data_IF_359552782606
#
_entry.id   IF_359552782606
#
_cell.length_a   1.000
_cell.length_b   1.000
_cell.length_c   1.000
_cell.angle_alpha   90.00
_cell.angle_beta   90.00
_cell.angle_gamma   90.00
#
_symmetry.space_group_name_H-M   'P 1'
#
loop_
_entity.id
_entity.type
_entity.pdbx_description
1 polymer ?
#
# COMPACT_ATOMS: atom_id res chain seq x y z
N UNK A 1 -31.38 13.49 -30.01
CA UNK A 1 -30.05 12.86 -29.60
C UNK A 1 -28.72 14.20 -29.44
N UNK A 2 -28.79 14.70 -30.78
CA UNK A 2 -27.85 15.88 -31.17
C UNK A 2 -28.08 16.80 -30.07
N UNK A 3 -28.88 17.18 -28.86
CA UNK A 3 -28.85 17.84 -27.62
C UNK A 3 -28.32 17.53 -26.66
N UNK A 4 -28.33 15.99 -26.57
CA UNK A 4 -27.71 15.06 -25.10
C UNK A 4 -25.66 14.87 -25.96
N UNK A 5 -25.53 14.85 -27.06
CA UNK A 5 -24.14 15.01 -27.41
C UNK A 5 -23.37 16.23 -27.07
N UNK A 6 -24.03 17.22 -27.67
CA UNK A 6 -24.16 19.08 -26.77
C UNK A 6 -23.56 19.02 -25.72
N UNK A 7 -24.28 18.45 -25.12
CA UNK A 7 -23.95 18.37 -23.13
C UNK A 7 -23.33 18.02 -23.09
N UNK A 8 -23.05 16.45 -23.51
CA UNK A 8 -22.00 15.94 -23.06
C UNK A 8 -20.37 16.62 -23.58
N UNK A 9 -20.23 16.94 -24.68
CA UNK A 9 -19.32 17.67 -25.46
C UNK A 9 -18.81 18.87 -24.38
N UNK A 10 -19.71 19.95 -24.00
CA UNK A 10 -19.93 20.81 -22.91
C UNK A 10 -19.38 20.43 -21.59
N UNK A 11 -19.91 19.30 -20.93
CA UNK A 11 -19.28 18.86 -19.77
C UNK A 11 -17.51 18.26 -20.00
N UNK A 12 -17.15 17.32 -20.91
CA UNK A 12 -16.28 17.32 -21.23
C UNK A 12 -15.14 18.47 -21.46
N UNK A 13 -15.19 19.95 -22.05
CA UNK A 13 -14.62 20.73 -22.46
C UNK A 13 -14.60 21.26 -21.05
N UNK A 14 -15.38 21.57 -19.99
CA UNK A 14 -15.65 22.28 -18.67
C UNK A 14 -14.58 21.24 -18.04
N UNK A 15 -14.62 20.01 -18.02
CA UNK A 15 -13.50 19.59 -17.45
C UNK A 15 -11.80 19.68 -17.30
N UNK A 16 -12.08 19.40 -19.03
CA UNK A 16 -10.34 19.70 -19.65
C UNK A 16 -10.19 20.95 -19.57
N UNK A 17 -10.94 21.72 -19.15
CA UNK A 17 -10.53 23.27 -18.73
C UNK A 17 -10.20 23.75 -17.57
N UNK A 18 -10.60 22.57 -16.43
CA UNK A 18 -10.24 22.46 -15.51
C UNK A 18 -9.19 22.11 -14.59
N UNK A 19 -8.54 21.67 -15.61
CA UNK A 19 -7.20 20.08 -15.41
C UNK A 19 -6.78 20.49 -16.56
N UNK A 20 -5.11 21.13 -16.33
CA UNK A 20 -4.39 21.31 -17.42
C UNK A 20 -3.91 20.66 -17.63
N UNK A 21 -3.49 19.19 -17.11
CA UNK A 21 -2.90 17.90 -17.84
C UNK A 21 -3.37 17.32 -19.10
N UNK A 22 -5.16 17.47 -18.76
CA UNK A 22 -6.12 16.76 -19.51
C UNK A 22 -5.73 17.77 -20.88
N UNK A 23 -5.91 18.68 -20.88
CA UNK A 23 -5.58 19.95 -22.35
C UNK A 23 -4.31 19.56 -23.14
N UNK A 24 -3.35 18.66 -22.63
CA UNK A 24 -2.48 18.51 -23.43
C UNK A 24 -2.82 16.99 -24.10
N UNK A 25 -3.35 16.31 -23.41
CA UNK A 25 -4.11 14.92 -24.13
C UNK A 25 -5.72 14.75 -25.01
N UNK A 26 -6.08 15.63 -24.98
CA UNK A 26 -7.63 15.67 -25.64
C UNK A 26 -7.63 16.74 -26.59
N UNK A 27 -7.45 16.67 -27.81
CA UNK A 27 -7.67 17.64 -29.00
C UNK A 27 -9.44 16.81 -29.67
N UNK A 28 -9.79 17.75 -30.42
CA UNK A 28 -11.58 18.43 -30.67
C UNK A 28 -11.97 16.94 -30.85
N UNK A 29 -11.03 16.72 -31.92
CA UNK A 29 -11.81 15.13 -32.19
C UNK A 29 -11.42 14.01 -31.37
N UNK A 30 -10.97 13.99 -30.59
CA UNK A 30 -10.71 12.64 -29.61
C UNK A 30 -11.83 13.24 -28.71
N UNK A 31 -12.56 14.59 -28.49
CA UNK A 31 -13.58 14.76 -27.36
C UNK A 31 -14.80 14.37 -27.96
N UNK A 32 -14.92 14.75 -29.49
CA UNK A 32 -16.21 14.03 -30.34
C UNK A 32 -16.23 12.40 -30.51
N UNK A 33 -15.09 11.80 -30.25
CA UNK A 33 -15.05 10.46 -30.38
C UNK A 33 -15.45 10.03 -29.05
N UNK A 34 -15.17 10.40 -27.68
CA UNK A 34 -15.41 9.65 -26.70
C UNK A 34 -17.06 10.50 -26.41
N UNK A 35 -17.70 11.50 -26.69
CA UNK A 35 -18.20 12.05 -26.63
C UNK A 35 -19.73 10.86 -27.40
N UNK A 36 -19.39 10.38 -28.78
CA UNK A 36 -20.22 9.62 -29.82
C UNK A 36 -20.34 8.00 -28.77
N UNK A 37 -19.00 7.64 -28.31
CA UNK A 37 -18.71 6.36 -27.77
C UNK A 37 -19.68 6.46 -26.51
N UNK A 38 -19.58 7.77 -25.45
CA UNK A 38 -20.70 7.71 -24.11
C UNK A 38 -22.04 7.75 -24.86
N UNK A 39 -22.67 8.38 -25.58
CA UNK A 39 -23.46 8.41 -26.40
C UNK A 39 -24.32 7.11 -26.37
N UNK A 40 -23.58 5.92 -27.26
CA UNK A 40 -24.09 4.81 -27.42
C UNK A 40 -24.13 3.59 -26.53
N UNK A 41 -24.07 4.23 -24.93
CA UNK A 41 -24.17 3.24 -23.71
C UNK A 41 -25.73 3.32 -23.12
N UNK A 42 -26.19 4.18 -23.47
CA UNK A 42 -28.02 4.14 -22.90
C UNK A 42 -27.76 4.58 -22.02
N UNK A 43 -27.39 5.30 -21.20
CA UNK A 43 -27.39 5.44 -20.23
C UNK A 43 -27.67 6.86 -19.46
N UNK A 44 -28.55 7.61 -18.46
CA UNK A 44 -28.49 8.57 -18.43
C UNK A 44 -27.57 9.50 -18.55
N UNK A 45 -28.02 11.11 -18.78
CA UNK A 45 -26.83 11.87 -18.82
C UNK A 45 -26.04 12.36 -17.32
N UNK A 46 -26.59 11.96 -16.45
CA UNK A 46 -26.07 12.12 -14.95
C UNK A 46 -25.05 10.84 -14.34
N UNK A 47 -25.55 9.97 -15.49
CA UNK A 47 -24.36 8.48 -15.31
C UNK A 47 -23.52 8.52 -16.17
N UNK A 48 -23.79 9.89 -17.47
CA UNK A 48 -22.54 9.78 -18.08
C UNK A 48 -21.88 10.84 -17.49
N UNK A 49 -22.01 11.89 -17.14
CA UNK A 49 -21.39 13.20 -16.12
C UNK A 49 -20.04 12.34 -15.15
N UNK A 50 -20.49 11.15 -14.40
CA UNK A 50 -20.17 10.01 -13.32
C UNK A 50 -18.95 9.62 -14.29
N UNK A 51 -19.69 9.02 -15.21
CA UNK A 51 -18.53 8.29 -16.24
C UNK A 51 -17.51 8.81 -16.35
N UNK A 52 -17.79 10.21 -16.72
CA UNK A 52 -16.49 11.36 -17.77
C UNK A 52 -15.65 11.54 -16.28
N UNK A 53 -15.87 12.28 -15.39
CA UNK A 53 -15.47 12.55 -14.50
C UNK A 53 -14.90 11.43 -13.72
N UNK A 54 -15.42 9.97 -13.81
CA UNK A 54 -14.04 9.05 -13.34
C UNK A 54 -13.07 8.85 -14.14
N UNK A 55 -13.12 9.07 -15.38
CA UNK A 55 -12.09 8.57 -16.38
C UNK A 55 -11.01 9.82 -16.53
N UNK A 56 -11.20 10.90 -15.64
CA UNK A 56 -10.48 12.15 -16.15
C UNK A 56 -9.47 11.80 -15.23
N UNK A 57 -10.34 11.82 -14.06
CA UNK A 57 -9.77 11.70 -12.33
C UNK A 57 -8.42 10.59 -12.55
N UNK A 58 -8.66 9.39 -12.94
CA UNK A 58 -8.17 8.30 -13.23
C UNK A 58 -7.34 8.38 -14.46
N UNK A 59 -6.87 9.33 -15.71
CA UNK A 59 -6.32 9.65 -16.67
C UNK A 59 -5.26 10.72 -15.74
N UNK A 60 -6.07 11.78 -15.22
CA UNK A 60 -4.60 12.44 -14.63
C UNK A 60 -4.10 12.43 -13.43
N UNK A 61 -4.26 10.95 -12.39
CA UNK A 61 -3.29 10.52 -11.77
C UNK A 61 -2.32 9.69 -12.72
N UNK A 62 -2.43 8.89 -13.86
CA UNK A 62 -1.50 8.56 -14.70
C UNK A 62 -0.73 9.54 -15.01
N UNK A 63 -0.96 10.71 -15.20
CA UNK A 63 -0.16 11.86 -16.07
C UNK A 63 0.83 11.46 -14.64
N UNK A 64 0.45 12.60 -13.45
CA UNK A 64 1.06 12.75 -12.65
C UNK A 64 1.92 11.79 -12.26
N UNK A 65 1.61 10.35 -11.73
CA UNK A 65 2.37 9.48 -11.63
C UNK A 65 3.73 9.47 -12.48
N UNK A 66 3.24 9.66 -13.96
CA UNK A 66 4.35 9.62 -14.78
C UNK A 66 5.58 10.54 -14.60
N UNK A 67 4.92 11.66 -14.69
CA UNK A 67 6.13 13.12 -13.67
C UNK A 67 6.88 12.35 -12.54
N UNK A 68 6.01 12.17 -11.40
CA UNK A 68 6.35 11.49 -10.29
C UNK A 68 7.53 10.42 -10.47
N UNK A 69 7.36 9.36 -11.15
CA UNK A 69 8.36 8.39 -11.93
C UNK A 69 9.60 9.11 -12.57
N UNK A 70 9.65 10.00 -13.38
CA UNK A 70 10.96 11.04 -13.99
C UNK A 70 11.75 11.82 -12.86
N UNK A 71 10.83 12.09 -11.76
CA UNK A 71 11.73 12.50 -10.67
C UNK A 71 11.97 11.83 -9.96
N UNK A 72 11.88 10.51 -9.52
CA UNK A 72 13.08 9.37 -8.91
C UNK A 72 14.03 9.55 -9.73
N UNK A 73 13.66 9.10 -10.79
CA UNK A 73 14.94 9.03 -11.67
C UNK A 73 15.63 10.12 -11.73
N UNK A 74 16.19 11.30 -11.79
CA UNK A 74 16.82 12.21 -11.44
C UNK A 74 17.58 12.42 -10.10
N UNK A 75 16.60 12.31 -8.94
CA UNK A 75 17.07 12.04 -7.94
C UNK A 75 17.90 10.80 -7.53
N UNK A 76 17.90 9.93 -7.90
CA UNK A 76 18.45 8.55 -8.13
C UNK A 76 19.83 8.82 -8.84
N UNK A 77 19.65 9.27 -10.12
CA UNK A 77 20.97 8.84 -10.95
C UNK A 77 22.15 10.09 -10.47
N UNK A 78 21.58 10.93 -9.40
CA UNK A 78 23.19 11.57 -9.02
C UNK A 78 23.80 11.03 -7.52
N UNK A 79 23.02 9.20 -7.18
CA UNK A 79 24.03 8.91 -5.78
C UNK A 79 24.83 7.42 -6.58
N UNK A 80 24.54 7.04 -7.84
CA UNK A 80 24.90 5.75 -8.23
C UNK A 80 25.90 5.89 -9.00
N UNK A 81 27.12 4.89 -9.02
CA UNK A 81 27.92 4.26 -9.33
C UNK A 81 27.80 3.46 -10.63
N UNK A 82 28.22 3.48 -11.59
CA UNK A 82 28.08 2.17 -12.89
C UNK A 82 28.20 1.13 -12.31
N UNK A 83 27.01 0.23 -12.68
CA UNK A 83 26.53 -1.23 -12.64
C UNK A 83 27.83 -1.81 -12.91
N UNK A 84 27.90 -3.37 -11.99
CA UNK A 84 28.82 -3.91 -12.11
C UNK A 84 28.13 -4.79 -13.65
N UNK A 85 29.10 -5.49 -14.06
CA UNK A 85 28.95 -6.34 -15.04
C UNK A 85 28.02 -7.64 -14.82
N UNK A 86 27.06 -7.68 -15.66
CA UNK A 86 26.31 -9.35 -15.18
C UNK A 86 24.88 -8.45 -14.24
N UNK A 87 25.14 -7.41 -13.75
CA UNK A 87 23.95 -6.73 -13.12
C UNK A 87 22.84 -5.94 -13.66
N UNK A 88 21.82 -6.33 -14.53
CA UNK A 88 20.54 -4.95 -15.18
C UNK A 88 19.72 -4.11 -14.36
N UNK A 89 19.60 -4.51 -13.16
CA UNK A 89 18.60 -3.40 -12.60
C UNK A 89 19.42 -3.34 -11.32
N UNK A 90 18.72 -2.27 -10.44
CA UNK A 90 18.92 -1.53 -9.16
C UNK A 90 17.23 -2.00 -8.80
N UNK A 91 17.14 -2.72 -7.58
CA UNK A 91 16.08 -2.76 -6.51
C UNK A 91 16.42 -2.08 -5.34
N UNK A 92 15.04 -1.08 -5.11
CA UNK A 92 15.09 -0.41 -4.00
C UNK A 92 14.10 -0.53 -2.84
N UNK A 93 14.55 -0.82 -1.77
CA UNK A 93 13.70 -1.21 -0.65
C UNK A 93 14.20 -0.16 0.81
N UNK A 94 13.61 -0.73 1.92
CA UNK A 94 13.60 0.15 2.98
C UNK A 94 14.30 -1.32 3.78
N UNK A 95 15.63 -1.48 4.37
CA UNK A 95 16.20 -1.58 5.87
C UNK A 95 16.43 -1.03 6.70
N UNK A 96 15.89 -1.34 7.93
CA UNK A 96 16.09 -1.07 9.04
C UNK A 96 15.98 0.92 9.71
N UNK A 97 15.26 0.77 8.67
CA UNK A 97 14.88 2.61 8.32
C UNK A 97 15.51 3.16 7.45
N UNK A 98 16.37 2.43 6.74
CA UNK A 98 17.33 3.07 5.75
C UNK A 98 17.26 2.54 4.33
N UNK A 99 16.71 3.68 3.61
CA UNK A 99 16.94 3.31 1.85
C UNK A 99 18.05 2.82 1.10
N UNK A 100 17.94 1.11 0.84
CA UNK A 100 18.93 0.61 0.46
C UNK A 100 18.32 0.14 -1.04
N UNK A 101 19.69 0.55 -1.97
CA UNK A 101 19.30 0.47 -2.98
C UNK A 101 20.09 -0.17 -3.79
N UNK A 102 20.24 -1.54 -3.78
CA UNK A 102 21.02 -2.84 -4.40
C UNK A 102 20.98 -3.09 -5.67
N UNK A 103 22.05 -3.75 -6.12
CA UNK A 103 22.68 -3.78 -7.64
C UNK A 103 22.01 -5.71 -7.45
N UNK A 104 21.00 -5.44 -8.46
CA UNK A 104 19.89 -6.94 -9.07
C UNK A 104 20.50 -7.83 -10.74
N UNK A 105 20.50 -8.73 -10.66
CA UNK A 105 20.24 -9.52 -11.93
C UNK A 105 19.25 -10.01 -11.65
N UNK A 106 18.21 -9.35 -12.69
CA UNK A 106 16.59 -10.43 -13.40
C UNK A 106 16.68 -10.56 -14.59
N UNK A 107 16.10 -11.65 -14.48
CA UNK A 107 15.63 -12.91 -15.91
C UNK A 107 13.80 -13.32 -15.64
N UNK A 108 13.88 -12.71 -16.96
CA UNK A 108 12.45 -12.86 -17.54
C UNK A 108 12.26 -14.81 -17.29
N UNK A 109 11.61 -14.76 -16.75
CA UNK A 109 11.34 -16.51 -16.69
C UNK A 109 9.80 -16.89 -17.66
N UNK A 110 8.90 -16.33 -17.29
CA UNK A 110 7.46 -16.50 -18.15
C UNK A 110 6.40 -15.28 -18.02
N UNK A 111 6.13 -15.25 -19.08
CA UNK A 111 4.90 -14.47 -19.10
C UNK A 111 3.69 -14.71 -17.95
N UNK A 112 3.07 -14.61 -17.18
CA UNK A 112 2.09 -15.09 -16.33
C UNK A 112 0.42 -14.17 -17.11
N UNK A 113 0.75 -13.44 -17.25
CA UNK A 113 0.20 -12.61 -17.88
C UNK A 113 0.55 -11.06 -18.43
N UNK A 114 -0.26 -10.15 -19.29
CA UNK A 114 0.11 -9.22 -20.17
C UNK A 114 1.19 -8.22 -18.84
N UNK A 115 0.73 -8.16 -17.15
CA UNK A 115 1.28 -7.61 -17.05
C UNK A 115 2.27 -7.54 -15.54
N UNK A 116 1.93 -9.16 -15.58
CA UNK A 116 3.11 -9.57 -14.81
C UNK A 116 3.53 -10.85 -15.09
N UNK A 117 5.03 -11.02 -14.61
CA UNK A 117 5.71 -12.21 -15.51
C UNK A 117 6.75 -12.49 -13.94
N UNK A 118 6.70 -13.88 -14.37
CA UNK A 118 7.72 -14.32 -13.52
C UNK A 118 9.21 -14.09 -13.69
N UNK A 119 9.92 -13.71 -12.82
CA UNK A 119 11.01 -13.70 -13.17
C UNK A 119 12.38 -14.79 -11.98
N UNK A 120 13.51 -14.62 -12.08
CA UNK A 120 14.75 -14.45 -11.58
C UNK A 120 15.50 -13.49 -10.94
N UNK A 121 15.47 -13.56 -9.30
CA UNK A 121 16.24 -12.22 -9.04
C UNK A 121 17.92 -13.29 -8.48
N UNK A 122 18.64 -12.78 -8.55
CA UNK A 122 20.31 -13.28 -8.63
C UNK A 122 20.45 -14.29 -9.18
N UNK A 123 19.73 -15.03 -9.64
CA UNK A 123 19.44 -16.14 -9.86
C UNK A 123 19.36 -17.31 -8.76
N UNK A 124 18.90 -17.17 -7.67
CA UNK A 124 18.16 -17.49 -6.54
C UNK A 124 17.09 -17.93 -5.89
N UNK A 125 16.51 -16.44 -6.08
CA UNK A 125 15.36 -16.43 -5.93
C UNK A 125 14.10 -16.06 -6.94
N UNK A 126 12.73 -16.33 -6.73
CA UNK A 126 11.86 -16.05 -7.69
C UNK A 126 10.95 -15.08 -7.39
N UNK A 127 10.53 -14.09 -8.43
CA UNK A 127 9.82 -13.28 -8.40
C UNK A 127 9.15 -13.01 -9.01
N UNK A 128 7.69 -12.25 -8.43
CA UNK A 128 6.62 -11.99 -9.90
C UNK A 128 7.31 -10.25 -9.75
N UNK A 129 7.24 -9.74 -11.39
CA UNK A 129 7.47 -8.24 -11.65
C UNK A 129 6.07 -8.32 -12.82
N UNK A 130 5.65 -6.88 -12.02
CA UNK A 130 4.44 -6.45 -12.34
C UNK A 130 5.15 -4.62 -12.64
N UNK A 131 4.63 -3.95 -13.87
CA UNK A 131 4.56 -3.21 -14.49
C UNK A 131 3.93 -1.58 -13.50
N UNK A 132 5.13 -0.72 -14.07
CA UNK A 132 4.68 0.33 -12.99
C UNK A 132 3.13 1.05 -12.84
N UNK A 133 2.37 1.08 -12.00
CA UNK A 133 1.42 1.78 -11.94
C UNK A 133 1.12 1.65 -10.36
N UNK A 134 0.13 3.30 -10.39
CA UNK A 134 -0.48 3.48 -8.81
C UNK A 134 -0.65 2.77 -7.83
N UNK A 135 -1.03 1.53 -8.30
CA UNK A 135 -1.44 0.43 -7.15
C UNK A 135 -0.47 -0.35 -6.97
N UNK A 136 0.55 -0.64 -7.33
CA UNK A 136 2.01 -1.01 -7.19
C UNK A 136 2.71 -0.25 -5.73
N UNK A 137 2.73 1.23 -6.28
CA UNK A 137 3.06 1.83 -5.45
C UNK A 137 2.15 1.98 -4.29
N UNK A 138 1.08 1.85 -4.08
CA UNK A 138 0.81 1.49 -2.40
C UNK A 138 0.99 0.00 -2.07
N UNK A 139 1.82 -0.92 -2.78
CA UNK A 139 2.27 -2.24 -2.37
C UNK A 139 4.06 -1.90 -1.70
N UNK A 140 4.27 -1.43 -2.27
CA UNK A 140 5.34 -0.61 -1.43
C UNK A 140 5.41 -0.11 -0.41
N UNK A 141 4.41 1.01 -0.16
CA UNK A 141 3.91 1.64 0.81
C UNK A 141 3.35 0.47 2.19
N UNK A 142 2.68 -0.83 1.55
CA UNK A 142 2.26 -1.56 2.66
C UNK A 142 2.95 -2.55 3.21
N UNK A 143 4.10 -2.57 2.39
CA UNK A 143 5.36 -3.27 2.35
C UNK A 143 6.04 -2.78 3.41
N UNK A 144 6.20 -1.45 3.28
CA UNK A 144 7.25 -0.69 4.50
C UNK A 144 5.84 -0.63 5.41
N UNK A 145 4.99 -0.46 5.82
CA UNK A 145 4.72 0.13 6.94
C UNK A 145 4.39 -1.61 7.51
N UNK A 146 4.00 -2.42 6.84
CA UNK A 146 4.45 -3.94 7.46
C UNK A 146 5.76 -4.41 8.19
N UNK A 147 6.63 -3.99 7.69
CA UNK A 147 7.78 -3.90 8.01
C UNK A 147 7.69 -3.69 9.70
N UNK A 148 7.33 -1.94 9.29
CA UNK A 148 7.69 -0.96 10.88
C UNK A 148 6.62 -1.86 11.57
N UNK A 149 5.75 -2.35 11.48
CA UNK A 149 4.83 -2.88 12.08
C UNK A 149 4.72 -4.63 12.75
N UNK A 150 5.62 -5.03 12.38
CA UNK A 150 6.21 -6.57 12.30
C UNK A 150 5.12 -7.39 11.66
N UNK A 151 4.38 -7.32 10.86
CA UNK A 151 3.47 -7.85 9.99
C UNK A 151 4.62 -8.87 8.82
N UNK A 152 3.95 -10.11 8.63
CA UNK A 152 5.04 -10.83 7.58
C UNK A 152 3.88 -10.23 6.57
N UNK A 153 4.52 -9.64 5.30
CA UNK A 153 4.11 -9.16 4.05
C UNK A 153 5.15 -9.87 3.26
N UNK A 154 4.90 -9.68 1.75
CA UNK A 154 5.62 -10.28 0.72
C UNK A 154 6.74 -9.06 0.74
N UNK A 155 7.91 -9.76 0.84
CA UNK A 155 8.70 -8.33 0.34
C UNK A 155 8.64 -7.64 -1.29
N UNK A 156 8.70 -6.60 -1.25
CA UNK A 156 8.38 -5.61 -2.47
C UNK A 156 9.54 -4.51 -2.76
N UNK A 157 9.86 -4.55 -3.96
CA UNK A 157 11.20 -4.04 -4.39
C UNK A 157 10.88 -3.24 -5.54
N UNK A 158 11.23 -1.51 -5.25
CA UNK A 158 10.82 -0.50 -6.87
C UNK A 158 12.19 -0.85 -7.22
N UNK A 159 11.94 -1.68 -9.05
CA UNK A 159 12.84 -1.74 -10.09
C UNK A 159 13.15 -0.64 -10.45
N UNK A 160 14.57 -0.45 -11.12
CA UNK A 160 14.77 0.87 -11.99
C UNK A 160 16.21 -0.03 -12.74
N UNK A 161 16.28 0.33 -13.90
CA UNK A 161 16.86 0.04 -15.29
C UNK A 161 18.01 0.30 -15.04
N UNK A 162 19.21 0.42 -15.75
CA UNK A 162 20.93 0.60 -15.68
C UNK A 162 21.13 2.05 -15.77
N UNK A 163 19.75 2.39 -16.21
CA UNK A 163 19.75 4.33 -16.26
C UNK A 163 18.79 4.87 -15.89
N UNK A 164 18.26 3.96 -14.58
CA UNK A 164 17.56 4.33 -13.06
C UNK A 164 16.21 5.08 -13.99
N UNK A 165 15.80 4.45 -15.13
CA UNK A 165 14.35 4.11 -15.48
C UNK A 165 13.74 3.35 -14.47
N UNK A 166 12.36 4.23 -13.40
CA UNK A 166 11.34 2.86 -13.09
C UNK A 166 10.90 1.98 -13.67
N UNK A 167 10.81 0.95 -13.49
CA UNK A 167 10.49 -0.55 -14.24
C UNK A 167 9.28 -1.10 -14.09
N UNK A 168 8.96 -0.72 -12.57
CA UNK A 168 7.73 -1.50 -11.73
C UNK A 168 8.24 -1.70 -10.38
N UNK A 169 7.16 -2.88 -9.86
CA UNK A 169 7.93 -3.45 -8.88
C UNK A 169 8.28 -5.25 -8.45
N UNK A 170 8.76 -5.67 -8.05
CA UNK A 170 9.04 -6.86 -7.88
C UNK A 170 8.59 -7.57 -6.37
N UNK A 171 7.93 -8.34 -6.39
CA UNK A 171 7.38 -9.04 -4.85
C UNK A 171 8.14 -10.29 -5.30
N UNK A 172 9.24 -11.03 -4.08
CA UNK A 172 10.05 -11.87 -3.78
C UNK A 172 8.90 -12.89 -3.52
N UNK A 173 8.93 -14.35 -4.39
CA UNK A 173 8.32 -15.60 -3.93
C UNK A 173 8.56 -15.78 -2.60
N UNK A 174 7.77 -15.95 -1.61
CA UNK A 174 7.62 -16.64 -0.45
C UNK A 174 7.66 -18.32 -0.18
N UNK A 175 7.73 -18.77 -1.17
CA UNK A 175 7.41 -20.23 -1.01
C UNK A 175 8.94 -20.47 -0.70
N UNK A 176 9.27 -21.53 0.26
CA UNK A 176 10.57 -22.42 0.42
C UNK A 176 10.58 -23.11 -0.76
N UNK A 177 11.59 -24.01 -1.22
CA UNK A 177 11.59 -25.16 -2.51
C UNK A 177 10.75 -26.66 -1.72
N UNK A 178 10.31 -26.92 -0.31
CA UNK A 178 9.60 -27.51 -0.36
C UNK A 178 7.64 -27.13 0.22
N UNK A 179 7.78 -25.90 -0.07
CA UNK A 179 6.53 -25.61 0.51
C UNK A 179 5.57 -25.05 -0.94
N UNK A 180 4.21 -25.07 -0.99
CA UNK A 180 3.39 -24.88 -1.54
C UNK A 180 2.42 -23.53 -0.98
N UNK A 181 2.49 -22.40 -2.11
CA UNK A 181 1.47 -21.73 -1.45
C UNK A 181 -0.22 -22.17 -2.08
N UNK A 182 -0.93 -21.95 -1.42
CA UNK A 182 -2.70 -22.03 -1.51
C UNK A 182 -3.33 -20.77 -1.25
N UNK A 183 -4.04 -20.52 -1.67
CA UNK A 183 -5.27 -19.44 -2.03
C UNK A 183 -6.12 -19.86 -1.13
N UNK A 184 -6.94 -19.00 -0.60
CA UNK A 184 -8.37 -19.92 0.43
C UNK A 184 -9.07 -20.35 0.27
N UNK A 185 -9.36 -20.39 -1.47
CA UNK A 185 -10.29 -20.86 -2.57
C UNK A 185 -9.73 -22.45 -2.75
N UNK A 186 -8.12 -22.61 -3.18
CA UNK A 186 -7.79 -23.63 -3.66
C UNK A 186 -7.46 -24.28 -2.20
N UNK A 187 -7.34 -23.80 -0.82
CA UNK A 187 -7.45 -24.34 0.23
C UNK A 187 -8.38 -24.99 0.75
N UNK A 188 -9.63 -24.52 0.27
CA UNK A 188 -11.05 -25.16 0.17
C UNK A 188 -11.17 -26.91 -0.65
N UNK A 189 -10.08 -26.49 -1.52
CA UNK A 189 -10.44 -28.07 -2.67
C UNK A 189 -9.45 -28.92 -1.44
N UNK A 190 -8.58 -28.44 -1.27
CA UNK A 190 -7.40 -28.68 -0.99
C UNK A 190 -7.60 -29.76 0.52
N UNK A 191 -8.59 -29.53 1.33
CA UNK A 191 -9.59 -29.27 2.64
C UNK A 191 -10.36 -30.82 1.90
N UNK A 192 -11.20 -30.32 1.36
CA UNK A 192 -12.41 -31.36 0.70
C UNK A 192 -11.47 -32.82 0.14
N UNK A 193 -10.73 -32.69 -0.12
CA UNK A 193 -9.39 -34.16 -0.69
C UNK A 193 -9.09 -34.59 0.71
N UNK A 194 -8.62 -33.95 1.30
CA UNK A 194 -7.50 -34.36 2.57
C UNK A 194 -8.10 -34.65 3.70
N UNK A 195 -9.41 -33.62 4.33
CA UNK A 195 -9.31 -33.27 5.51
C UNK A 195 -10.67 -34.65 5.89
N UNK A 196 -10.34 -35.29 6.98
CA UNK A 196 -11.19 -36.32 7.74
C UNK A 196 -12.30 -35.70 8.37
N UNK A 197 -12.58 -34.58 8.86
CA UNK A 197 -13.28 -33.64 9.49
C UNK A 197 -14.88 -33.07 8.05
N UNK A 198 -15.03 -34.00 8.03
CA UNK A 198 -16.36 -34.23 6.67
C UNK A 198 -17.45 -33.04 6.73
N UNK A 199 -18.01 -33.21 8.40
CA UNK A 199 -19.33 -32.32 8.42
C UNK A 199 -18.90 -30.67 8.54
N UNK A 200 -17.27 -30.39 9.03
CA UNK A 200 -16.74 -28.87 9.33
C UNK A 200 -16.98 -28.64 7.83
N UNK A 201 -16.13 -29.45 7.06
CA UNK A 201 -15.63 -29.35 5.72
C UNK A 201 -17.23 -29.33 4.58
N UNK A 202 -18.35 -29.92 4.96
CA UNK A 202 -18.91 -29.64 4.00
C UNK A 202 -19.77 -27.99 4.61
N UNK A 203 -19.97 -27.70 5.64
CA UNK A 203 -20.40 -26.96 6.31
C UNK A 203 -19.52 -25.21 5.63
N UNK A 204 -18.43 -25.47 5.35
CA UNK A 204 -17.72 -24.46 4.76
C UNK A 204 -18.03 -24.00 3.60
N UNK A 205 -18.15 -25.53 2.51
CA UNK A 205 -18.15 -25.51 1.26
C UNK A 205 -19.45 -24.80 0.84
N UNK A 206 -20.83 -25.45 1.52
CA UNK A 206 -21.84 -24.73 1.79
C UNK A 206 -22.12 -23.27 1.74
N UNK A 207 -21.42 -22.22 3.28
CA UNK A 207 -20.77 -21.04 2.93
C UNK A 207 -20.28 -20.47 2.00
N UNK A 208 -19.51 -20.91 1.41
CA UNK A 208 -18.26 -20.50 0.32
C UNK A 208 -19.44 -20.57 -0.86
N UNK A 209 -19.92 -21.62 -1.13
CA UNK A 209 -20.65 -21.09 -2.70
C UNK A 209 -22.14 -20.01 -2.69
N UNK A 210 -22.42 -20.37 -0.91
CA UNK A 210 -23.24 -19.71 -0.65
C UNK A 210 -23.17 -17.67 -1.29
N UNK A 211 -22.23 -17.67 -0.51
CA UNK A 211 -21.59 -16.26 -0.52
C UNK A 211 -20.82 -15.80 -1.87
N UNK A 212 -20.36 -16.23 -2.10
CA UNK A 212 -19.56 -16.42 -4.00
C UNK A 212 -19.90 -16.53 -5.18
N UNK A 213 -21.60 -16.67 -4.92
CA UNK A 213 -22.47 -16.45 -5.91
C UNK A 213 -23.28 -14.94 -6.39
N UNK A 214 -23.41 -14.11 -5.07
CA UNK A 214 -23.96 -13.04 -5.13
C UNK A 214 -23.18 -11.50 -5.48
N UNK A 215 -21.68 -12.10 -5.68
CA UNK A 215 -20.70 -11.34 -5.71
C UNK A 215 -20.17 -10.41 -4.79
N UNK A 216 -19.63 -9.01 -4.69
CA UNK A 216 -19.31 -8.32 -3.42
C UNK A 216 -20.82 -7.86 -3.19
N UNK A 217 -21.13 -7.85 -1.76
CA UNK A 217 -22.27 -6.83 -0.96
C UNK A 217 -21.57 -6.53 0.28
N UNK A 218 -22.53 -5.49 0.90
CA UNK A 218 -22.71 -5.13 2.55
C UNK A 218 -23.14 -6.37 3.05
N UNK A 219 -22.07 -5.89 4.37
CA UNK A 219 -22.47 -7.04 5.34
C UNK A 219 -23.27 -6.52 6.36
N UNK A 220 -24.50 -7.39 6.27
CA UNK A 220 -25.52 -6.98 7.70
C UNK A 220 -24.64 -7.29 9.12
N UNK A 221 -25.33 -6.62 10.57
CA UNK A 221 -24.04 -6.95 11.55
C UNK A 221 -24.22 -8.52 12.19
N UNK A 222 -24.90 -9.51 11.30
CA UNK A 222 -24.32 -10.76 11.81
C UNK A 222 -23.64 -11.39 10.73
N UNK A 223 -23.28 -10.63 9.56
CA UNK A 223 -22.17 -11.22 8.65
C UNK A 223 -20.73 -10.86 8.87
N UNK A 224 -20.40 -10.11 10.39
CA UNK A 224 -18.86 -9.67 10.16
C UNK A 224 -18.47 -10.79 11.27
N UNK A 225 -18.91 -10.94 12.12
CA UNK A 225 -18.93 -12.49 13.05
C UNK A 225 -18.59 -13.65 12.54
N UNK A 226 -19.61 -13.73 11.31
CA UNK A 226 -19.52 -15.33 10.96
C UNK A 226 -18.60 -15.48 9.46
N UNK A 227 -17.98 -14.29 8.61
CA UNK A 227 -17.41 -14.02 7.69
C UNK A 227 -15.67 -14.25 8.48
N UNK A 228 -15.49 -13.70 9.67
CA UNK A 228 -14.35 -13.99 10.36
C UNK A 228 -13.62 -15.09 10.76
N UNK A 229 -14.87 -16.28 11.19
CA UNK A 229 -15.21 -17.71 11.93
C UNK A 229 -14.78 -18.05 10.68
N UNK A 230 -15.50 -17.85 9.43
CA UNK A 230 -15.62 -19.00 8.48
C UNK A 230 -13.91 -18.91 8.00
N UNK A 231 -13.19 -18.13 8.02
CA UNK A 231 -11.75 -18.40 7.49
C UNK A 231 -11.06 -18.83 8.98
N UNK A 232 -11.24 -18.40 9.91
CA UNK A 232 -10.56 -19.47 11.66
C UNK A 232 -11.32 -20.95 10.84
N UNK A 233 -12.34 -21.13 10.93
CA UNK A 233 -13.20 -22.88 10.84
C UNK A 233 -12.57 -23.19 9.55
N UNK A 234 -11.76 -23.05 8.39
CA UNK A 234 -11.03 -23.43 7.43
C UNK A 234 -9.93 -23.25 8.00
N UNK A 235 -8.98 -23.10 8.81
CA UNK A 235 -8.01 -23.34 9.48
C UNK A 235 -7.82 -24.75 10.63
N UNK A 236 -9.50 -24.69 11.09
CA UNK A 236 -9.76 -25.93 11.78
C UNK A 236 -9.75 -26.88 11.04
N UNK A 237 -10.17 -26.71 10.22
CA UNK A 237 -10.58 -28.12 8.74
C UNK A 237 -9.83 -28.58 8.57
N UNK A 238 -8.34 -27.69 8.62
CA UNK A 238 -7.34 -28.71 7.85
C UNK A 238 -6.39 -30.11 8.38
N UNK A 239 -6.13 -31.02 7.38
CA UNK A 239 -5.60 -32.32 8.04
C UNK A 239 -4.47 -31.97 8.80
N UNK A 240 -4.32 -32.41 9.64
CA UNK A 240 -3.43 -33.04 11.08
C UNK A 240 -2.97 -31.94 11.46
N UNK A 241 -4.05 -30.87 11.36
CA UNK A 241 -3.86 -29.52 12.24
C UNK A 241 -3.58 -29.50 13.51
N UNK A 242 -2.73 -29.03 14.61
CA UNK A 242 -2.66 -29.11 15.88
C UNK A 242 -3.29 -27.86 16.71
N UNK A 243 -3.91 -27.47 17.89
CA UNK A 243 -4.49 -26.52 18.57
C UNK A 243 -3.70 -25.43 18.30
N UNK A 244 -1.85 -25.59 18.77
CA UNK A 244 -1.45 -24.48 18.92
C UNK A 244 -1.07 -23.98 17.42
N UNK A 245 -1.20 -24.66 16.33
CA UNK A 245 -1.10 -23.99 15.32
C UNK A 245 -1.97 -23.49 14.68
N UNK A 246 -3.23 -23.77 14.94
CA UNK A 246 -4.50 -23.11 14.90
C UNK A 246 -4.74 -21.49 15.71
N UNK A 247 -4.36 -21.50 16.85
CA UNK A 247 -4.31 -20.30 17.44
C UNK A 247 -3.45 -19.45 16.77
N UNK A 248 -2.13 -20.06 16.62
CA UNK A 248 -0.87 -19.03 15.54
C UNK A 248 -1.91 -18.29 14.44
N UNK A 249 -2.18 -19.55 13.44
CA UNK A 249 -2.81 -19.02 12.17
C UNK A 249 -4.14 -18.27 12.68
N UNK A 250 -4.80 -17.89 13.59
CA UNK A 250 -5.56 -17.39 14.07
C UNK A 250 -5.30 -16.15 14.14
N UNK A 251 -4.29 -15.85 15.09
CA UNK A 251 -3.54 -15.03 15.47
C UNK A 251 -3.06 -13.77 14.43
N UNK A 252 -2.05 -14.56 13.20
CA UNK A 252 -1.72 -14.16 12.52
C UNK A 252 -2.48 -13.15 11.52
N UNK A 253 -3.85 -14.09 11.25
CA UNK A 253 -4.68 -13.93 10.48
C UNK A 253 -5.50 -12.28 11.20
N UNK A 254 -5.83 -12.37 12.36
CA UNK A 254 -5.88 -11.19 13.24
C UNK A 254 -5.74 -10.02 12.96
N UNK A 255 -4.20 -10.39 13.22
CA UNK A 255 -3.17 -9.03 13.05
C UNK A 255 -3.13 -8.69 11.49
N UNK A 256 -3.12 -9.42 10.83
CA UNK A 256 -3.16 -8.50 9.12
C UNK A 256 -4.66 -7.83 9.13
N UNK A 257 -5.45 -8.55 9.97
CA UNK A 257 -7.04 -8.00 9.44
C UNK A 257 -6.83 -6.14 9.68
N UNK A 258 -5.80 -6.05 11.49
CA UNK A 258 -6.19 -4.62 12.05
C UNK A 258 -5.05 -3.85 10.81
N UNK A 259 -4.06 -4.97 10.55
CA UNK A 259 -3.08 -3.87 9.01
C UNK A 259 -3.95 -3.35 8.45
N UNK A 260 -4.82 -4.62 7.85
CA UNK A 260 -6.06 -3.86 6.42
C UNK A 260 -6.61 -2.98 6.76
N UNK A 261 -6.83 -2.53 8.37
CA UNK A 261 -7.97 -1.64 8.90
C UNK A 261 -6.72 -0.71 8.85
N UNK A 262 -5.56 -0.36 9.18
CA UNK A 262 -5.07 0.58 9.21
C UNK A 262 -4.59 1.20 7.99
N UNK A 263 -4.21 0.55 6.98
CA UNK A 263 -3.60 1.14 5.63
C UNK A 263 -4.46 1.25 4.70
N UNK A 264 -6.30 1.21 5.01
CA UNK A 264 -7.21 1.31 4.10
C UNK A 264 -7.02 -0.14 2.84
N UNK A 265 -6.01 -0.98 3.03
CA UNK A 265 -6.59 -2.15 1.94
C UNK A 265 -7.46 -2.61 1.68
N UNK A 266 -7.85 -2.62 0.33
CA UNK A 266 -9.26 -2.98 -0.05
C UNK A 266 -8.98 -4.34 -1.13
N UNK A 267 -8.18 -4.97 -1.61
CA UNK A 267 -7.56 -6.04 -1.92
C UNK A 267 -8.10 -7.29 -0.67
N UNK A 268 -9.04 -7.38 -0.08
CA UNK A 268 -8.88 -8.52 0.77
C UNK A 268 -9.93 -9.23 0.70
N UNK A 269 -9.76 -9.97 -0.65
CA UNK A 269 -10.68 -11.10 -1.09
C UNK A 269 -9.97 -12.44 -0.72
N UNK A 270 -10.59 -13.14 -0.77
CA UNK A 270 -10.15 -14.86 -0.46
C UNK A 270 -8.73 -15.28 -1.23
N UNK A 271 -8.74 -14.86 -2.63
CA UNK A 271 -7.72 -15.12 -3.53
C UNK A 271 -6.46 -14.27 -3.48
N UNK A 272 -6.60 -13.24 -2.21
CA UNK A 272 -5.40 -13.03 -1.97
C UNK A 272 -4.89 -13.17 -0.44
N UNK A 273 -5.38 -13.92 -0.24
CA UNK A 273 -5.23 -14.95 1.07
C UNK A 273 -5.43 -15.86 1.13
N UNK A 274 -4.05 -16.60 1.81
CA UNK A 274 -3.75 -17.89 1.69
C UNK A 274 -2.88 -18.70 2.84
N UNK A 275 -2.94 -20.02 2.48
CA UNK A 275 -1.67 -20.62 3.26
C UNK A 275 -0.62 -21.38 2.61
N UNK A 276 0.53 -21.18 3.55
CA UNK A 276 2.21 -22.32 2.71
C UNK A 276 1.37 -23.53 3.62
N UNK A 277 1.97 -24.43 2.89
CA UNK A 277 1.56 -26.00 3.57
C UNK A 277 3.35 -26.48 2.87
N UNK A 278 3.55 -27.17 3.89
CA UNK A 278 4.93 -27.74 3.91
C UNK A 278 4.24 -29.22 4.02
N UNK A 279 4.58 -30.26 3.47
CA UNK A 279 4.56 -31.55 3.69
C UNK A 279 5.82 -32.55 3.73
N UNK A 280 5.93 -32.82 5.35
CA UNK A 280 6.81 -33.47 6.01
C UNK A 280 7.03 -34.75 6.15
N UNK A 281 7.51 -35.96 5.28
CA UNK A 281 6.98 -37.16 5.28
C UNK A 281 5.66 -37.70 5.29
N UNK A 282 4.88 -37.57 6.24
CA UNK A 282 3.48 -38.23 6.02
C UNK A 282 2.37 -36.63 6.87
N UNK A 283 3.25 -35.70 7.37
CA UNK A 283 2.57 -35.04 8.18
C UNK A 283 2.49 -33.40 7.53
N UNK A 284 1.67 -32.77 7.68
CA UNK A 284 1.27 -31.67 6.96
C UNK A 284 1.73 -30.50 8.13
N UNK A 285 2.81 -29.67 7.49
CA UNK A 285 2.57 -28.11 8.75
C UNK A 285 1.69 -26.64 7.63
N UNK A 286 1.73 -26.39 9.19
CA UNK A 286 0.80 -24.92 8.16
C UNK A 286 1.71 -23.70 8.77
N UNK A 287 1.54 -22.20 7.68
CA UNK A 287 1.62 -20.75 8.23
C UNK A 287 1.00 -20.31 7.47
N UNK A 288 0.28 -19.10 7.75
CA UNK A 288 -0.17 -17.85 6.82
C UNK A 288 0.93 -17.43 6.08
N UNK A 289 0.45 -17.29 4.77
CA UNK A 289 0.99 -16.54 3.51
C UNK A 289 1.50 -15.05 4.04
N UNK A 290 2.49 -14.33 3.72
CA UNK A 290 2.56 -13.01 3.85
C UNK A 290 1.85 -12.30 3.14
N UNK A 291 1.11 -11.10 3.38
CA UNK A 291 -0.02 -9.98 3.07
C UNK A 291 0.85 -9.98 1.56
N UNK A 292 0.14 -9.64 0.25
CA UNK A 292 0.68 -9.48 -0.54
C UNK A 292 -0.41 -8.67 -1.70
N UNK A 293 -0.27 -8.12 -3.06
CA UNK A 293 -1.07 -7.85 -3.58
C UNK A 293 -2.33 -6.97 -3.45
N UNK A 294 -1.81 -6.47 -2.03
CA UNK A 294 -2.64 -5.03 -1.30
C UNK A 294 -2.30 -4.15 -1.80
N UNK A 295 -3.68 -3.31 -2.01
CA UNK A 295 -3.34 -2.12 -3.14
C UNK A 295 -4.96 -1.40 -1.95
N UNK A 296 -4.74 0.17 -1.80
CA UNK A 296 -5.86 0.91 -1.82
C UNK A 296 -6.39 1.56 -2.99
N UNK A 297 -7.43 0.87 -3.30
CA UNK A 297 -8.23 1.55 -4.43
C UNK A 297 -8.94 3.20 -4.06
N UNK A 298 -8.81 4.19 -4.67
CA UNK A 298 -10.05 5.07 -5.00
C UNK A 298 -11.22 4.28 -5.55
N UNK A 299 -11.95 3.80 -4.02
CA UNK A 299 -13.32 3.49 -5.14
C UNK A 299 -14.13 4.93 -4.78
N UNK A 300 -14.60 5.31 -5.38
CA UNK A 300 -15.29 6.83 -5.05
C UNK A 300 -16.86 6.00 -4.50
N UNK A 301 -17.07 4.59 -4.81
CA UNK A 301 -18.52 3.92 -4.81
C UNK A 301 -18.45 2.83 -3.30
N UNK A 302 -16.87 3.32 -2.11
CA UNK A 302 -17.21 2.42 -1.42
C UNK A 302 -17.26 3.12 0.36
N UNK A 303 -16.72 4.44 -0.56
CA UNK A 303 -16.03 5.77 0.76
C UNK A 303 -15.08 5.18 1.57
N UNK A 304 -14.44 6.39 2.35
CA UNK A 304 -13.40 5.76 3.43
C UNK A 304 -13.62 5.31 4.67
N UNK A 305 -14.80 5.11 4.98
CA UNK A 305 -14.89 4.64 6.31
C UNK A 305 -15.30 3.01 5.87
N UNK A 306 -15.57 2.49 4.64
CA UNK A 306 -15.94 1.27 4.58
C UNK A 306 -14.67 0.60 3.82
N UNK A 307 -14.35 -1.12 3.66
CA UNK A 307 -13.31 -1.79 3.57
C UNK A 307 -14.06 -3.15 2.85
N UNK A 308 -13.20 -3.84 2.05
CA UNK A 308 -13.35 -5.23 1.80
C UNK A 308 -12.91 -6.21 2.90
N UNK A 309 -14.00 -6.88 3.26
CA UNK A 309 -13.70 -8.19 4.22
C UNK A 309 -13.96 -9.69 3.47
N UNK A 310 -13.19 -10.28 2.99
CA UNK A 310 -13.40 -11.54 2.34
C UNK A 310 -14.50 -11.60 0.98
N UNK A 311 -16.41 -11.43 1.59
CA UNK A 311 -16.88 -11.79 1.03
C UNK A 311 -17.73 -10.31 0.75
N UNK A 312 -17.49 -9.40 1.24
CA UNK A 312 -18.25 -8.18 2.24
C UNK A 312 -17.58 -6.73 2.07
N UNK A 313 -18.61 -6.02 1.73
CA UNK A 313 -18.49 -4.35 2.02
C UNK A 313 -18.64 -4.46 3.43
N UNK A 314 -17.66 -4.25 4.27
CA UNK A 314 -17.54 -3.87 5.78
C UNK A 314 -17.75 -2.53 6.33
N UNK A 315 -18.30 -1.78 6.98
CA UNK A 315 -17.73 -0.67 8.16
C UNK A 315 -16.61 -0.85 8.80
N UNK A 316 -15.83 -0.24 8.64
CA UNK A 316 -14.37 -0.23 9.43
C UNK A 316 -14.46 -0.31 11.01
N UNK A 317 -15.31 0.44 11.43
CA UNK A 317 -15.43 0.99 13.16
C UNK A 317 -16.16 -0.50 13.45
N UNK A 318 -17.46 -1.39 12.67
CA UNK A 318 -17.92 -1.88 13.24
C UNK A 318 -17.36 -3.52 13.24
N UNK A 319 -16.59 -3.53 12.19
CA UNK A 319 -15.57 -4.43 12.13
C UNK A 319 -14.74 -4.98 12.84
N UNK A 320 -13.86 -3.43 13.47
CA UNK A 320 -12.43 -3.43 14.67
C UNK A 320 -13.68 -3.55 15.42
N UNK A 321 -14.95 -3.34 16.03
CA UNK A 321 -15.63 -3.47 17.41
C UNK A 321 -16.00 -4.71 17.68
N UNK A 322 -16.07 -5.54 16.19
CA UNK A 322 -16.38 -7.37 15.93
C UNK A 322 -15.14 -7.78 16.73
N UNK A 323 -14.12 -7.52 15.77
CA UNK A 323 -12.81 -7.91 16.55
C UNK A 323 -12.13 -7.81 17.79
N UNK A 324 -12.28 -6.48 18.05
CA UNK A 324 -12.16 -6.32 19.79
C UNK A 324 -12.90 -7.10 20.44
N UNK A 325 -14.38 -7.24 20.43
CA UNK A 325 -15.03 -8.09 21.27
C UNK A 325 -14.92 -9.27 21.14
N UNK A 326 -14.77 -9.89 20.29
CA UNK A 326 -14.55 -11.60 19.96
C UNK A 326 -13.12 -12.11 20.45
N UNK A 327 -11.95 -10.99 19.96
CA UNK A 327 -10.65 -11.48 19.72
C UNK A 327 -9.63 -10.49 20.53
N UNK A 328 -10.09 -9.93 21.63
CA UNK A 328 -8.78 -8.99 21.86
C UNK A 328 -7.41 -9.45 22.47
N UNK A 329 -7.46 -10.83 22.84
CA UNK A 329 -6.24 -11.59 23.29
C UNK A 329 -5.26 -11.72 22.21
N UNK A 330 -5.62 -11.70 20.75
CA UNK A 330 -5.08 -11.81 19.91
C UNK A 330 -4.71 -10.61 19.00
N UNK A 331 -5.02 -9.46 18.92
CA UNK A 331 -4.97 -8.62 18.32
C UNK A 331 -4.58 -7.29 19.40
N UNK A 332 -4.28 -7.43 21.13
CA UNK A 332 -3.79 -6.37 21.92
C UNK A 332 -2.77 -6.05 21.50
N UNK A 333 -1.73 -6.74 21.35
CA UNK A 333 -0.26 -6.27 21.19
C UNK A 333 0.29 -5.64 20.15
N UNK A 334 -0.77 -5.06 19.19
CA UNK A 334 -0.70 -4.58 17.64
C UNK A 334 -0.97 -3.24 17.69
N UNK A 335 -2.64 -3.55 18.18
CA UNK A 335 -3.36 -2.01 18.74
C UNK A 335 -2.85 -1.75 19.35
N UNK A 336 -1.35 -1.90 20.79
CA UNK A 336 -1.07 -0.94 21.71
C UNK A 336 0.15 -0.75 20.85
N UNK A 337 0.86 -1.36 20.13
CA UNK A 337 1.65 -0.74 19.15
C UNK A 337 1.78 0.47 18.57
N UNK A 338 0.48 0.42 17.55
CA UNK A 338 -0.04 1.43 16.83
C UNK A 338 -0.34 2.94 18.28
N UNK A 339 -1.00 2.59 19.02
CA UNK A 339 -1.69 3.31 19.92
C UNK A 339 -0.46 4.14 21.01
N UNK A 340 0.04 3.24 21.22
CA UNK A 340 1.40 3.76 22.05
C UNK A 340 2.50 4.56 21.78
N UNK A 341 2.86 3.96 20.42
CA UNK A 341 4.07 5.07 19.45
C UNK A 341 3.11 5.64 18.54
N UNK A 342 2.21 6.15 18.54
CA UNK A 342 1.50 6.59 17.82
C UNK A 342 2.32 8.26 17.46
N UNK A 343 2.80 8.99 18.03
CA UNK A 343 3.40 10.27 18.06
C UNK A 343 4.63 10.43 17.29
N UNK A 344 5.26 8.90 17.24
CA UNK A 344 6.21 8.20 16.36
C UNK A 344 5.83 7.91 15.25
N UNK A 345 5.34 7.00 15.20
CA UNK A 345 4.30 5.98 14.11
C UNK A 345 4.31 6.94 12.95
N UNK A 346 3.05 7.82 13.19
CA UNK A 346 2.32 9.25 12.05
C UNK A 346 3.48 9.53 11.34
N UNK A 347 4.72 10.16 11.89
CA UNK A 347 5.96 10.95 11.03
C UNK A 347 6.27 9.68 10.25
N UNK A 348 6.44 8.58 10.40
CA UNK A 348 7.17 7.25 9.64
C UNK A 348 6.40 7.14 9.13
N UNK A 349 5.29 7.27 8.83
CA UNK A 349 4.65 6.12 7.93
C UNK A 349 4.10 7.76 6.65
N UNK A 350 3.90 8.25 7.26
CA UNK A 350 3.55 9.61 6.25
C UNK A 350 5.05 10.02 5.49
N UNK A 351 6.63 9.64 5.99
CA UNK A 351 7.45 9.80 5.11
C UNK A 351 7.61 8.66 4.56
N UNK A 352 7.13 7.23 4.32
CA UNK A 352 6.87 6.50 3.78
C UNK A 352 6.08 6.30 2.62
N UNK A 353 5.07 7.28 2.84
CA UNK A 353 3.72 7.45 2.12
C UNK A 353 4.80 8.48 0.95
N UNK A 354 4.83 9.43 1.44
CA UNK A 354 5.75 10.38 0.51
C UNK A 354 6.91 9.88 -0.40
N UNK A 355 7.59 9.09 -0.14
CA UNK A 355 8.26 8.35 -1.09
C UNK A 355 8.34 7.48 -1.93
N UNK A 356 6.21 6.70 -2.17
CA UNK A 356 6.14 6.31 -3.19
C UNK A 356 5.37 6.87 -3.82
N UNK A 357 4.74 7.69 -3.25
CA UNK A 357 3.69 8.66 -4.40
C UNK A 357 3.52 10.03 -4.22
N UNK A 358 2.83 10.37 -5.40
CA UNK A 358 2.93 11.76 -5.55
C UNK A 358 2.02 13.17 -4.75
N UNK A 359 2.40 14.23 -4.64
CA UNK A 359 2.11 15.45 -3.67
C UNK A 359 0.17 15.45 -3.63
N UNK A 360 -0.39 14.77 -3.85
CA UNK A 360 -1.88 14.81 -4.41
C UNK A 360 -2.24 13.96 -3.24
N UNK A 361 -1.74 12.33 -3.79
CA UNK A 361 -2.12 11.44 -3.77
C UNK A 361 -1.53 10.79 -2.04
N UNK A 362 -0.44 11.22 -1.94
CA UNK A 362 0.30 10.84 -0.80
C UNK A 362 -0.90 12.20 0.62
N UNK A 363 -0.91 13.27 0.39
CA UNK A 363 -1.93 13.62 1.27
C UNK A 363 -2.99 13.10 1.45
N UNK A 364 -4.16 12.85 0.41
CA UNK A 364 -5.16 11.68 0.74
C UNK A 364 -4.97 10.74 1.25
N UNK A 365 -4.28 9.60 1.50
CA UNK A 365 -3.65 8.65 1.87
C UNK A 365 -3.25 8.59 3.13
N UNK A 366 -2.28 9.90 3.51
CA UNK A 366 -1.73 10.03 5.17
C UNK A 366 -2.64 10.65 5.89
N UNK A 367 -3.86 11.18 5.36
CA UNK A 367 -5.63 11.74 6.07
C UNK A 367 -6.02 10.06 6.55
N UNK A 368 -5.98 9.13 5.25
CA UNK A 368 -6.96 8.06 5.72
C UNK A 368 -6.20 7.15 6.89
N UNK A 369 -5.06 6.79 6.33
CA UNK A 369 -4.07 6.16 7.46
C UNK A 369 -4.37 7.02 8.98
N UNK A 370 -3.83 8.50 8.76
CA UNK A 370 -4.10 8.91 10.79
C UNK A 370 -5.54 8.93 11.05
N UNK A 371 -6.77 8.92 10.02
CA UNK A 371 -8.24 8.53 10.82
C UNK A 371 -8.32 7.03 11.25
N UNK A 372 -7.76 6.25 10.49
CA UNK A 372 -7.93 4.76 10.68
C UNK A 372 -7.19 4.57 11.89
N UNK A 373 -5.52 5.46 12.22
CA UNK A 373 -4.79 5.50 13.76
C UNK A 373 -6.15 5.99 14.59
N UNK A 374 -6.78 6.92 14.61
CA UNK A 374 -7.35 7.98 15.75
C UNK A 374 -8.96 6.52 15.95
N UNK A 375 -9.12 6.06 15.03
CA UNK A 375 -10.08 4.76 15.05
C UNK A 375 -9.86 4.03 15.77
N UNK A 376 -8.82 3.18 15.64
CA UNK A 376 -8.09 1.87 16.65
C UNK A 376 -8.40 2.64 18.22
N UNK A 377 -7.43 3.63 18.16
CA UNK A 377 -7.03 4.44 19.74
C UNK A 377 -8.43 4.91 19.99
N UNK A 378 -9.03 4.67 19.56
CA UNK A 378 -10.84 5.66 20.42
C UNK A 378 -11.03 4.08 20.63
N UNK A 379 -11.37 3.13 19.49
CA UNK A 379 -11.89 1.75 20.23
C UNK A 379 -11.10 1.08 21.45
N UNK A 380 -9.51 1.49 21.38
CA UNK A 380 -8.75 0.64 22.47
C UNK A 380 -9.49 1.37 23.85
N UNK A 381 -9.45 2.75 23.91
CA UNK A 381 -9.97 3.47 25.32
C UNK A 381 -11.07 2.82 25.56
N UNK A 382 -12.04 2.80 24.59
CA UNK A 382 -13.63 2.29 24.68
C UNK A 382 -13.53 0.88 25.60
N UNK A 383 -12.68 -0.31 25.22
CA UNK A 383 -12.87 -0.87 25.75
C UNK A 383 -11.63 -1.46 27.12
N UNK A 384 -10.94 -0.74 27.20
CA UNK A 384 -9.75 -0.43 28.72
C UNK A 384 -11.27 0.30 29.41
N UNK A 385 -11.91 0.88 29.07
CA UNK A 385 -12.47 1.60 30.17
C UNK A 385 -13.93 0.18 30.66
N UNK A 386 -14.30 -0.64 29.85
CA UNK A 386 -15.14 -1.35 30.06
C UNK A 386 -14.60 -2.44 30.72
N UNK A 387 -13.32 -2.68 30.81
CA UNK A 387 -12.58 -4.36 31.37
C UNK A 387 -11.63 -3.81 32.65
N UNK A 388 -11.40 -4.30 33.62
CA UNK A 388 -10.58 -3.89 34.85
C UNK A 388 -9.36 -4.12 34.44
N UNK A 389 -8.28 -3.94 34.84
CA UNK A 389 -6.90 -3.86 34.33
C UNK A 389 -6.65 -5.02 35.19
N UNK A 390 -6.14 -6.18 34.29
CA UNK A 390 -5.69 -7.38 35.14
C UNK A 390 -3.83 -7.27 34.89
N UNK A 391 -3.50 -7.85 35.91
CA UNK A 391 -1.81 -7.81 36.03
C UNK A 391 -0.70 -8.42 34.56
N UNK A 392 -1.66 -8.65 33.44
CA UNK A 392 -1.06 -8.59 31.93
C UNK A 392 0.16 -7.56 31.06
N UNK A 393 -0.39 -6.32 31.70
CA UNK A 393 0.02 -5.43 31.23
C UNK A 393 1.57 -4.75 31.01
N UNK A 394 2.11 -5.68 31.86
CA UNK A 394 4.00 -5.23 32.16
C UNK A 394 4.98 -5.87 30.90
N UNK A 395 4.27 -7.70 30.45
CA UNK A 395 4.49 -8.57 29.70
C UNK A 395 4.64 -7.45 27.61
N UNK A 396 3.70 -6.50 27.88
CA UNK A 396 3.03 -6.50 26.47
C UNK A 396 3.95 -4.92 26.37
N UNK A 397 3.95 -4.35 27.42
CA UNK A 397 5.09 -3.06 27.54
C UNK A 397 6.03 -3.41 26.95
N UNK A 398 6.98 -4.47 27.90
CA UNK A 398 8.32 -4.93 27.18
C UNK A 398 8.85 -5.42 25.56
N UNK A 399 7.60 -6.47 25.33
CA UNK A 399 7.65 -6.44 23.85
C UNK A 399 7.25 -5.26 22.54
N UNK A 400 6.41 -4.38 23.31
CA UNK A 400 6.28 -3.09 22.58
C UNK A 400 7.90 -1.98 22.37
N UNK A 401 8.34 -1.78 23.55
CA UNK A 401 9.86 -1.39 23.56
C UNK A 401 10.69 -1.97 22.94
N UNK A 402 11.16 -3.24 22.91
CA UNK A 402 11.69 -4.40 21.91
C UNK A 402 10.95 -3.75 20.06
N UNK A 403 10.06 -4.22 19.68
CA UNK A 403 9.87 -3.46 18.79
C UNK A 403 10.05 -1.75 18.39
N UNK A 404 9.50 -0.95 19.12
CA UNK A 404 10.06 0.67 19.16
C UNK A 404 11.24 0.22 18.80
N UNK A 405 12.25 -0.54 19.59
CA UNK A 405 13.69 0.01 19.65
C UNK A 405 14.30 -0.90 18.41
N UNK A 406 13.94 -2.07 18.11
CA UNK A 406 14.47 -2.69 16.78
C UNK A 406 13.90 -2.08 15.88
N UNK A 407 13.11 -1.53 15.43
CA UNK A 407 12.38 -1.11 14.08
C UNK A 407 11.86 0.54 13.85
N UNK A 408 11.61 0.82 15.12
CA UNK A 408 10.71 2.37 14.69
C UNK A 408 11.50 3.51 14.92
N UNK A 409 12.62 3.19 15.85
CA UNK A 409 13.80 4.44 16.38
C UNK A 409 14.82 4.61 15.43
N UNK A 410 15.35 3.96 14.71
CA UNK A 410 15.95 3.39 13.67
C UNK A 410 15.92 4.22 12.75
N UNK A 411 14.10 4.47 12.03
CA UNK A 411 13.27 5.00 11.36
C UNK A 411 13.79 6.46 12.03
N UNK A 412 13.12 6.49 13.45
CA UNK A 412 12.99 8.03 13.21
C UNK A 412 14.31 8.78 13.96
N UNK A 413 15.27 8.16 14.13
CA UNK A 413 16.96 8.87 14.09
C UNK A 413 17.17 9.05 12.62
N UNK A 414 17.26 8.37 11.17
CA UNK A 414 17.66 9.01 10.18
C UNK A 414 16.66 9.73 9.61
N UNK A 415 15.35 9.91 9.87
CA UNK A 415 14.52 10.72 9.64
C UNK A 415 14.54 12.61 9.93
N UNK A 416 15.28 12.38 11.76
CA UNK A 416 15.72 13.50 11.87
C UNK A 416 16.98 13.92 11.39
N UNK A 417 17.93 13.15 10.93
CA UNK A 417 19.70 12.98 10.47
C UNK A 417 18.83 13.78 8.94
N UNK A 418 17.91 13.31 8.17
CA UNK A 418 17.94 13.74 6.98
C UNK A 418 17.28 15.15 6.70
N UNK A 419 15.98 15.36 7.98
CA UNK A 419 15.44 16.62 7.65
C UNK A 419 16.99 17.38 7.86
N UNK A 420 17.43 17.56 9.19
CA UNK A 420 18.51 18.29 9.46
C UNK A 420 19.68 18.59 8.54
N UNK A 421 20.00 17.62 7.54
CA UNK A 421 20.60 17.79 6.82
C UNK A 421 19.97 18.79 5.00
N UNK A 422 19.12 18.56 4.78
CA UNK A 422 18.26 18.82 4.30
C UNK A 422 17.64 20.27 4.83
N UNK A 423 17.14 20.95 5.70
CA UNK A 423 17.96 22.54 6.62
C UNK A 423 18.53 22.88 6.36
N UNK A 424 19.65 22.32 6.55
CA UNK A 424 21.31 22.71 6.82
C UNK A 424 21.47 23.44 5.27
N UNK A 425 21.34 22.12 4.05
CA UNK A 425 21.45 22.35 2.79
C UNK A 425 20.97 23.69 2.29
N UNK A 426 19.45 23.57 2.63
CA UNK A 426 18.45 24.79 2.32
C UNK A 426 18.63 26.58 3.09
N UNK A 427 19.55 26.15 4.63
CA UNK A 427 20.15 27.68 5.07
C UNK A 427 21.21 28.03 4.48
N UNK A 428 22.11 26.75 4.03
CA UNK A 428 23.52 26.96 3.36
C UNK A 428 23.19 28.17 2.36
N UNK A 429 22.65 27.83 1.28
CA UNK A 429 22.51 27.92 0.00
C UNK A 429 21.38 29.20 -0.09
N UNK A 430 21.09 29.95 1.13
CA UNK A 430 20.16 30.89 0.80
C UNK A 430 21.28 32.31 1.33
N UNK A 431 21.97 31.67 2.65
CA UNK A 431 22.66 32.61 2.96
C UNK A 431 24.23 32.94 1.83
N UNK A 432 24.66 31.56 1.39
CA UNK A 432 25.20 31.44 -0.32
C UNK A 432 24.53 33.02 -1.65
N UNK A 433 23.57 32.72 -1.49
CA UNK A 433 22.85 33.35 -2.51
C UNK A 433 22.44 35.10 -1.55
N UNK A 434 22.32 35.19 -0.50
CA UNK A 434 22.22 36.38 0.35
C UNK A 434 23.33 37.67 -0.09
N UNK A 435 24.39 36.62 0.41
CA UNK A 435 26.09 36.77 0.45
C UNK A 435 26.59 37.49 -1.24
N UNK A 436 26.14 36.22 -2.00
CA UNK A 436 26.44 37.24 -3.43
C UNK A 436 25.63 38.18 -4.02
N UNK A 437 24.32 38.34 -3.62
CA UNK A 437 23.72 39.85 -3.74
C UNK A 437 24.06 40.96 -3.15
N UNK A 438 24.97 40.65 -1.88
CA UNK A 438 25.28 41.68 -1.35
C UNK A 438 27.02 42.18 -1.83
N UNK A 439 27.41 41.65 -2.16
CA UNK A 439 28.23 41.68 -2.75
C UNK A 439 28.67 42.15 -4.41
N UNK A 440 27.49 42.03 -5.04
CA UNK A 440 27.11 42.53 -6.35
C UNK A 440 26.90 44.31 -5.87
N UNK A 441 25.66 44.52 -4.54
CA UNK A 441 25.08 45.57 -4.17
C UNK A 441 26.47 46.46 -4.32
N UNK A 442 27.38 45.91 -3.03
CA UNK A 442 28.46 46.61 -2.86
C UNK A 442 29.29 47.36 -4.22
N UNK A 443 29.75 46.39 -4.77
CA UNK A 443 30.02 46.15 -6.07
C UNK A 443 29.87 47.28 -7.28
N UNK A 444 28.42 47.82 -7.18
CA UNK A 444 27.88 48.39 -7.92
C UNK A 444 27.51 50.10 -7.35
N UNK A 445 27.98 49.95 -5.97
CA UNK A 445 27.90 51.32 -5.40
C UNK A 445 29.55 51.82 -5.47
N UNK A 446 30.30 50.82 -5.03
CA UNK A 446 31.54 51.37 -4.84
C UNK A 446 32.27 51.95 -6.33
N UNK A 447 31.25 51.39 -7.91
CA UNK A 447 31.18 51.76 -8.94
C UNK A 447 30.57 53.40 -9.63
N UNK A 448 29.62 53.12 -8.59
CA UNK A 448 28.98 55.00 -8.71
C UNK A 448 29.75 55.61 -7.91
N UNK A 449 30.19 55.71 -6.99
CA UNK A 449 30.82 56.38 -6.30
C UNK A 449 32.21 56.76 -7.42
N UNK A 450 33.12 55.75 -7.88
CA UNK A 450 34.14 55.94 -8.88
C UNK A 450 33.58 57.04 -10.14
N UNK A 451 32.74 56.91 -10.39
CA UNK A 451 32.11 57.83 -12.24
C UNK A 451 31.71 58.75 -11.41
N UNK A 452 30.64 59.08 -10.36
CA UNK A 452 31.06 60.36 -9.75
C UNK A 452 32.03 61.19 -9.28
N UNK A 453 33.03 60.58 -9.04
CA UNK A 453 34.67 61.35 -8.42
C UNK A 453 35.24 61.39 -9.77
N UNK A 454 35.11 60.80 -10.70
CA UNK A 454 35.72 60.88 -12.17
C UNK A 454 35.05 62.12 -12.27
N UNK A 455 33.62 62.15 -13.32
CA UNK A 455 32.95 63.38 -13.19
C UNK A 455 33.16 65.11 -12.74
N UNK A 456 33.88 64.53 -11.45
CA UNK A 456 34.24 66.25 -10.18
C UNK A 456 35.50 66.30 -10.70
N UNK A 457 36.60 65.51 -11.41
CA UNK A 457 37.70 66.06 -11.38
C UNK A 457 38.10 66.48 -13.42
#
# INVERSE_FOLDING_TARGET
>A
MEEKKILIIKHIKERINNLEELGKVYSEEKIETLANKLLSTNKSIEDIYILIDNKFATQVRKLKHKDYLASLKEYYLSSIDKLKKGNNCYLLSYDQGVKVLEQAFIEDIKDVNPYLKLVNVNNENKGYKKENSINNDYELIMSDIAYLLNIDYAKTYRIFDEEMNPQGVININFENPNERFLNLEETLHFIKEESTKFTLTQELLEYHDKNIRFGLKEARPKDYLENIEYVINIFKALPDITEENIEKLKSDYLNMKIFELLTNSLNNNLSNLGLIINKESLKYTYRLSPSYNKYTIDIPTIGTDKTICNFFIVDKKQLLNTLINNYYKYIKELMSLITNNKDSLIPIVNQVIKEHLDFEDYNNYIKIINDNINIIESSMKEKQLTTPDTKEDESINENNNILYNNRIAPFIDNYITEDYENANRGSTILIAIVTAVLFITIGIILLAIYAVSKMNM
#
